data_IF_558288338371
#
_entry.id   IF_558288338371
#
_cell.length_a   1.000
_cell.length_b   1.000
_cell.length_c   1.000
_cell.angle_alpha   90.00
_cell.angle_beta   90.00
_cell.angle_gamma   90.00
#
_symmetry.space_group_name_H-M   'P 1'
#
loop_
_entity.id
_entity.type
_entity.pdbx_description
1 polymer ?
#
# COMPACT_ATOMS: atom_id res chain seq x y z
N UNK A 1 -19.97 -16.23 -7.19
CA UNK A 1 -20.04 -14.87 -7.24
C UNK A 1 -19.77 -14.82 -6.55
N UNK A 2 -19.70 -14.97 -6.06
CA UNK A 2 -19.01 -14.70 -5.66
C UNK A 2 -18.92 -13.41 -4.83
N UNK A 3 -18.24 -13.63 -4.95
CA UNK A 3 -18.13 -13.23 -3.61
C UNK A 3 -17.88 -11.81 -4.16
N UNK A 4 -18.69 -11.68 -4.70
CA UNK A 4 -18.50 -10.33 -4.67
C UNK A 4 -19.70 -9.34 -4.31
N UNK A 5 -18.86 -9.46 -3.48
CA UNK A 5 -19.60 -8.69 -3.00
C UNK A 5 -19.77 -7.83 -3.55
N UNK A 6 -21.25 -7.48 -3.21
CA UNK A 6 -21.93 -6.69 -4.18
C UNK A 6 -21.16 -5.54 -3.78
N UNK A 7 -21.28 -4.98 -3.20
CA UNK A 7 -19.96 -3.82 -2.96
C UNK A 7 -19.12 -4.08 -3.02
N UNK A 8 -18.62 -5.64 -3.38
CA UNK A 8 -17.68 -5.17 -4.08
C UNK A 8 -16.70 -5.51 -3.71
N UNK A 9 -15.93 -5.41 -3.66
CA UNK A 9 -14.62 -6.04 -3.82
C UNK A 9 -13.47 -5.23 -2.38
N UNK A 10 -13.99 -4.32 -2.41
CA UNK A 10 -13.11 -3.25 -1.96
C UNK A 10 -12.32 -4.24 -0.61
N UNK A 11 -13.22 -4.41 0.06
CA UNK A 11 -12.30 -5.47 1.06
C UNK A 11 -11.05 -6.40 0.42
N UNK A 12 -11.72 -7.39 0.11
CA UNK A 12 -10.54 -7.94 -0.46
C UNK A 12 -9.56 -7.12 -1.72
N UNK A 13 -10.14 -6.19 -2.30
CA UNK A 13 -8.73 -5.55 -3.29
C UNK A 13 -7.81 -5.43 -2.76
N UNK A 14 -7.30 -4.80 -1.22
CA UNK A 14 -5.98 -4.75 -1.25
C UNK A 14 -5.03 -5.77 -1.17
N UNK A 15 -5.66 -6.62 -0.46
CA UNK A 15 -5.28 -8.53 -0.30
C UNK A 15 -4.91 -9.19 -1.85
N UNK A 16 -5.63 -8.70 -2.58
CA UNK A 16 -5.38 -9.48 -4.08
C UNK A 16 -4.43 -8.59 -4.42
N UNK A 17 -4.45 -7.28 -4.71
CA UNK A 17 -3.72 -6.70 -4.88
C UNK A 17 -1.91 -6.68 -4.12
N UNK A 18 -2.00 -7.06 -3.18
CA UNK A 18 -0.72 -7.02 -2.74
C UNK A 18 -0.19 -9.03 -2.78
N UNK A 19 -1.13 -9.87 -3.09
CA UNK A 19 -0.68 -11.15 -3.44
C UNK A 19 -0.20 -10.99 -4.57
N UNK A 20 -0.90 -10.37 -5.67
CA UNK A 20 0.06 -10.16 -7.21
C UNK A 20 0.97 -9.60 -6.83
N UNK A 21 1.40 -8.01 -6.42
CA UNK A 21 2.27 -7.56 -6.57
C UNK A 21 3.44 -8.33 -5.82
N UNK A 22 3.43 -9.14 -4.29
CA UNK A 22 4.45 -9.94 -3.91
C UNK A 22 4.35 -11.21 -4.65
N UNK A 23 3.67 -11.49 -5.87
CA UNK A 23 4.27 -13.00 -6.53
C UNK A 23 5.32 -12.56 -7.43
N UNK A 24 5.35 -11.10 -8.02
CA UNK A 24 6.34 -10.72 -9.28
C UNK A 24 7.50 -10.62 -8.55
N UNK A 25 8.27 -10.31 -7.46
CA UNK A 25 9.27 -10.19 -6.71
C UNK A 25 10.39 -11.29 -6.35
N UNK A 26 11.38 -11.03 -7.49
CA UNK A 26 11.65 -12.34 -7.69
C UNK A 26 13.45 -12.73 -6.74
N UNK A 27 13.56 -11.22 -6.01
CA UNK A 27 14.48 -10.82 -4.99
C UNK A 27 13.93 -10.51 -3.25
N UNK A 28 14.71 -10.55 -2.49
CA UNK A 28 14.07 -10.16 -1.31
C UNK A 28 15.81 -9.29 -0.80
N UNK A 29 15.45 -7.56 -0.83
CA UNK A 29 16.43 -6.82 -0.08
C UNK A 29 17.23 -7.51 0.93
N UNK A 30 18.66 -7.62 0.64
CA UNK A 30 19.82 -8.30 1.32
C UNK A 30 21.02 -7.38 1.38
N UNK A 31 22.00 -7.47 1.83
CA UNK A 31 23.20 -6.66 1.69
C UNK A 31 23.92 -7.20 0.02
N UNK A 32 23.56 -5.55 -0.11
CA UNK A 32 25.13 -6.17 -1.40
C UNK A 32 23.62 -5.65 -3.23
N UNK A 33 22.43 -5.94 -2.74
CA UNK A 33 21.27 -6.50 -4.45
C UNK A 33 20.39 -4.73 -3.59
N UNK A 34 20.55 -3.93 -3.35
CA UNK A 34 19.78 -3.07 -2.99
C UNK A 34 19.21 -2.37 -4.73
N UNK A 35 20.26 -1.93 -5.67
CA UNK A 35 19.88 -1.49 -6.39
C UNK A 35 19.24 -2.33 -7.29
N UNK A 36 18.78 -3.59 -7.55
CA UNK A 36 18.21 -4.87 -8.18
C UNK A 36 16.63 -4.90 -7.36
N UNK A 37 16.93 -5.07 -5.80
CA UNK A 37 15.31 -4.34 -5.33
C UNK A 37 14.78 -3.28 -5.68
N UNK A 38 15.34 -2.52 -5.53
CA UNK A 38 15.07 -0.87 -5.86
C UNK A 38 14.42 -0.85 -7.13
N UNK A 39 14.76 -1.29 -8.21
CA UNK A 39 14.49 -1.24 -9.17
C UNK A 39 13.54 -2.50 -9.46
N UNK A 40 13.37 -3.67 -9.17
CA UNK A 40 11.80 -4.43 -9.27
C UNK A 40 10.77 -3.58 -8.47
N UNK A 41 11.26 -3.06 -7.22
CA UNK A 41 9.79 -2.28 -6.30
C UNK A 41 9.59 -1.29 -7.34
N UNK A 42 10.10 -0.66 -7.78
CA UNK A 42 9.71 0.56 -8.63
C UNK A 42 9.00 0.32 -9.84
N UNK A 43 9.71 -1.09 -10.28
CA UNK A 43 8.80 -1.42 -11.62
C UNK A 43 7.19 -2.11 -11.37
N UNK A 44 7.05 -2.83 -10.14
CA UNK A 44 6.16 -3.31 -9.55
C UNK A 44 5.10 -2.41 -9.46
N UNK A 45 5.34 -1.21 -8.53
CA UNK A 45 4.66 -0.35 -8.12
C UNK A 45 3.89 0.68 -9.35
N UNK A 46 5.07 0.60 -10.61
CA UNK A 46 4.55 1.74 -11.77
C UNK A 46 3.81 0.63 -12.46
N UNK A 47 4.01 -0.71 -12.55
CA UNK A 47 2.59 -1.47 -13.18
C UNK A 47 0.89 -1.49 -12.94
N UNK A 48 1.46 -1.08 -11.10
CA UNK A 48 -0.09 -1.35 -10.93
C UNK A 48 -0.43 0.26 -10.30
N UNK A 49 0.30 1.50 -10.87
CA UNK A 49 -0.08 2.72 -10.58
C UNK A 49 0.22 2.71 -9.20
N UNK A 50 0.87 2.91 -8.87
CA UNK A 50 0.82 2.90 -6.96
C UNK A 50 1.93 3.29 -6.45
N UNK A 51 2.91 3.83 -7.72
CA UNK A 51 4.08 4.60 -7.38
C UNK A 51 4.02 5.44 -6.61
N UNK A 52 2.89 6.80 -7.12
CA UNK A 52 2.60 8.01 -5.95
C UNK A 52 2.45 7.59 -4.08
N UNK A 53 1.91 6.27 -3.75
CA UNK A 53 2.22 5.97 -2.49
C UNK A 53 3.60 6.53 -1.95
N UNK A 54 4.77 6.21 -2.69
CA UNK A 54 6.08 7.05 -2.36
C UNK A 54 6.40 7.92 -2.44
N UNK A 55 5.51 9.35 -2.88
CA UNK A 55 5.60 10.64 -2.96
C UNK A 55 5.16 11.15 -1.62
N UNK A 56 6.50 11.93 -1.28
CA UNK A 56 5.90 12.56 0.01
C UNK A 56 5.05 13.88 -0.05
N UNK A 57 5.00 14.51 -1.52
CA UNK A 57 4.69 15.62 -1.68
C UNK A 57 3.13 15.45 -1.38
N UNK A 58 2.21 13.97 -1.76
CA UNK A 58 0.81 13.74 -1.66
C UNK A 58 0.16 13.61 -0.31
N UNK A 59 -0.13 14.55 0.28
CA UNK A 59 -1.30 14.53 1.23
C UNK A 59 -2.16 13.43 1.63
N UNK A 60 -2.21 12.94 2.68
CA UNK A 60 -3.27 12.10 3.04
C UNK A 60 -4.63 12.48 3.10
N UNK A 61 -6.08 12.31 2.76
CA UNK A 61 -6.98 13.16 3.10
C UNK A 61 -7.55 13.23 4.19
N UNK A 62 -8.27 13.92 4.28
CA UNK A 62 -8.73 14.34 5.66
C UNK A 62 -9.80 12.87 6.16
N UNK A 63 -9.69 13.00 8.08
CA UNK A 63 -10.02 11.26 8.41
C UNK A 63 -11.52 11.95 8.14
N UNK A 64 -11.82 13.11 8.63
CA UNK A 64 -13.89 12.95 8.57
C UNK A 64 -13.99 13.90 7.54
N UNK A 65 -15.49 13.68 7.28
CA UNK A 65 -15.88 14.96 6.44
C UNK A 65 -16.23 15.69 6.57
N UNK A 66 -16.49 16.53 6.25
CA UNK A 66 -16.60 18.09 6.86
C UNK A 66 -18.03 18.80 6.35
N UNK A 67 -18.91 19.41 6.76
CA UNK A 67 -20.46 19.60 6.76
C UNK A 67 -20.11 20.67 5.78
N UNK A 68 -21.59 21.24 5.17
CA UNK A 68 -21.11 22.28 4.60
C UNK A 68 -20.81 24.10 4.98
N UNK A 69 -20.62 24.10 6.61
CA UNK A 69 -19.85 24.85 7.40
C UNK A 69 -18.53 24.70 7.12
N UNK A 70 -17.86 24.00 6.62
CA UNK A 70 -16.67 23.95 6.61
C UNK A 70 -16.02 22.77 8.55
N UNK A 71 -16.78 23.05 8.73
CA UNK A 71 -16.53 21.68 9.87
C UNK A 71 -16.75 20.35 9.88
N UNK A 72 -15.60 19.82 10.49
CA UNK A 72 -15.40 18.36 10.42
C UNK A 72 -16.55 17.86 11.34
N UNK A 73 -17.32 16.91 11.19
CA UNK A 73 -18.31 15.84 11.32
C UNK A 73 -17.64 14.80 12.38
N UNK A 74 -18.35 13.40 12.43
CA UNK A 74 -17.83 12.71 12.92
C UNK A 74 -18.16 11.32 12.14
N UNK A 75 -17.86 11.76 11.15
CA UNK A 75 -18.50 10.88 9.90
C UNK A 75 -16.81 10.58 8.90
N UNK A 76 -16.72 9.35 9.08
CA UNK A 76 -15.59 9.17 8.59
C UNK A 76 -15.26 9.26 7.07
N UNK A 77 -14.07 9.51 6.27
CA UNK A 77 -14.34 10.16 4.97
C UNK A 77 -13.60 8.83 4.29
N UNK A 78 -14.65 8.51 3.33
CA UNK A 78 -14.33 7.21 2.50
C UNK A 78 -12.83 6.80 1.58
N UNK A 79 -12.45 8.33 1.45
CA UNK A 79 -11.28 8.68 0.48
C UNK A 79 -9.99 8.46 1.58
N UNK A 80 -10.11 8.61 3.04
CA UNK A 80 -8.83 8.61 4.02
C UNK A 80 -8.74 6.89 4.06
N UNK A 81 -10.29 6.34 4.28
CA UNK A 81 -10.14 4.67 4.49
C UNK A 81 -9.26 4.08 3.08
N UNK A 82 -9.95 4.14 2.27
CA UNK A 82 -9.39 3.85 0.79
C UNK A 82 -7.48 4.24 0.84
N UNK A 83 -7.34 5.46 1.08
CA UNK A 83 -5.75 5.90 1.30
C UNK A 83 -5.25 4.84 2.15
N UNK A 84 -5.23 4.70 3.20
CA UNK A 84 -5.01 3.88 4.52
C UNK A 84 -4.92 2.57 4.34
N UNK A 85 -6.02 2.26 3.74
CA UNK A 85 -5.76 0.54 3.10
C UNK A 85 -4.66 0.42 2.16
N UNK A 86 -4.50 1.16 1.17
CA UNK A 86 -3.09 1.30 0.12
C UNK A 86 -1.89 1.46 0.78
N UNK A 87 -2.14 2.11 1.56
CA UNK A 87 -0.77 2.35 2.38
C UNK A 87 -0.39 1.35 3.14
N UNK A 88 -1.34 0.74 3.74
CA UNK A 88 -0.94 -0.45 4.36
C UNK A 88 -0.40 -1.64 4.00
N UNK A 89 -1.29 -1.84 2.40
CA UNK A 89 -0.84 -2.80 1.98
C UNK A 89 0.24 -2.60 1.17
N UNK A 90 1.18 -1.34 1.09
CA UNK A 90 2.12 -1.46 0.54
C UNK A 90 2.98 -1.29 1.50
N UNK A 91 2.53 -1.15 2.49
CA UNK A 91 3.76 -1.81 3.90
C UNK A 91 4.19 -2.90 4.10
N UNK A 92 3.05 -3.77 3.98
CA UNK A 92 3.03 -4.89 4.12
C UNK A 92 3.89 -5.89 2.96
N UNK A 93 4.13 -5.07 1.78
CA UNK A 93 4.02 -5.80 0.20
C UNK A 93 5.73 -5.67 0.78
N UNK A 94 5.88 -4.33 1.07
CA UNK A 94 7.75 -3.88 1.49
C UNK A 94 8.05 -4.68 2.55
N UNK A 95 7.59 -4.92 3.28
CA UNK A 95 8.13 -6.01 4.03
C UNK A 95 8.69 -6.79 4.08
N UNK A 96 7.57 -7.51 3.18
CA UNK A 96 7.71 -9.15 2.53
C UNK A 96 8.78 -9.47 1.50
N UNK A 97 9.17 -8.14 1.31
CA UNK A 97 10.29 -7.84 0.06
C UNK A 97 11.69 -7.98 0.65
N UNK A 98 11.53 -8.00 2.04
CA UNK A 98 13.28 -7.99 2.99
C UNK A 98 13.44 -9.19 3.60
N UNK A 99 14.71 -9.09 3.57
CA UNK A 99 15.37 -10.87 3.80
C UNK A 99 15.33 -10.92 5.50
N UNK A 100 15.32 -11.72 6.08
CA UNK A 100 15.12 -12.25 7.67
C UNK A 100 16.15 -10.88 8.21
N UNK A 101 17.67 -10.99 7.81
CA UNK A 101 18.79 -9.81 8.21
C UNK A 101 18.17 -8.78 8.18
N UNK A 102 17.88 -7.91 6.61
CA UNK A 102 17.12 -6.48 7.08
C UNK A 102 16.22 -6.52 7.56
N UNK A 103 14.98 -7.58 7.73
CA UNK A 103 14.26 -6.91 8.97
C UNK A 103 14.84 -6.85 10.35
N UNK A 104 15.28 -7.59 10.65
CA UNK A 104 16.11 -7.57 11.68
C UNK A 104 16.85 -6.14 12.32
N UNK A 105 16.87 -4.96 11.11
CA UNK A 105 17.48 -4.14 11.84
C UNK A 105 16.36 -2.84 11.51
N UNK A 106 15.30 -3.32 11.37
CA UNK A 106 13.64 -2.60 11.20
C UNK A 106 13.10 -2.40 12.45
N UNK A 107 12.97 -4.38 12.80
CA UNK A 107 12.17 -4.18 14.21
C UNK A 107 13.30 -4.18 14.79
N UNK A 108 14.62 -3.76 15.42
CA UNK A 108 15.35 -4.28 16.44
C UNK A 108 15.45 -3.14 16.71
#
# INVERSE_FOLDING_TARGET
MPAIAPSGLPVNSSLLLLSNMSSMMTVKLDYGNYVVWKHQIEVILDTYSMIDVLDDSITAPDRFLKDSSGNFTTEINPAFIAWKNREQAMFTFLNSTLSPAILAFTVG
#
